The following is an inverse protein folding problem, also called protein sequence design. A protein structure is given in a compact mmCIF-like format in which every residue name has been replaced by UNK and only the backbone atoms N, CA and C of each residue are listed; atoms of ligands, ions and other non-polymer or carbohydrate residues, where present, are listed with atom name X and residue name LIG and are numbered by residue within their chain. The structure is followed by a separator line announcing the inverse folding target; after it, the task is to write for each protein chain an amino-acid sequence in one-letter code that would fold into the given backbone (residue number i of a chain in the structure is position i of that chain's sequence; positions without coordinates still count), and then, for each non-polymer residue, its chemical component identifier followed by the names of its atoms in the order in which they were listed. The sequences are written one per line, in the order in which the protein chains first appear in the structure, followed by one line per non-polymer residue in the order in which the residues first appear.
data_IF_854778351088
#
_entry.id   IF_854778351088
#
_cell.length_a   1.000
_cell.length_b   1.000
_cell.length_c   1.000
_cell.angle_alpha   90.00
_cell.angle_beta   90.00
_cell.angle_gamma   90.00
#
_symmetry.space_group_name_H-M   'P 1'
#
loop_
_entity.id
_entity.type
_entity.pdbx_description
1 polymer ?
#
# COMPACT_ATOMS: atom_id res chain seq x y z
N UNK A 1 18.51 -19.01 -2.44
CA UNK A 1 18.15 -18.55 -3.58
C UNK A 1 16.52 -17.90 -2.21
N UNK A 2 16.15 -18.43 -1.53
CA UNK A 2 15.10 -18.03 -0.33
C UNK A 2 16.00 -16.50 0.55
N UNK A 3 16.80 -16.72 0.70
CA UNK A 3 16.88 -15.16 1.52
C UNK A 3 17.13 -14.43 0.74
N UNK A 4 17.57 -14.28 -0.70
CA UNK A 4 17.56 -13.24 -1.59
C UNK A 4 15.81 -13.00 -1.89
N UNK A 5 14.73 -13.78 -2.20
CA UNK A 5 13.61 -13.59 -2.13
C UNK A 5 12.86 -13.27 -0.95
N UNK A 6 13.54 -13.19 0.08
CA UNK A 6 13.29 -12.73 1.67
C UNK A 6 13.41 -11.40 1.74
N UNK A 7 14.36 -10.78 1.24
CA UNK A 7 15.20 -9.38 1.21
C UNK A 7 14.24 -9.16 0.26
N UNK A 8 13.70 -9.35 -0.84
CA UNK A 8 12.97 -8.52 -1.74
C UNK A 8 11.40 -8.30 -1.56
N UNK A 9 11.04 -8.97 -0.79
CA UNK A 9 9.72 -9.17 0.07
C UNK A 9 10.05 -8.16 1.07
N UNK A 10 11.12 -8.02 2.27
CA UNK A 10 11.38 -7.00 2.70
C UNK A 10 10.80 -6.27 2.20
N UNK A 11 12.25 -5.26 1.10
CA UNK A 11 12.14 -4.14 0.68
C UNK A 11 10.74 -3.79 0.01
N UNK A 12 10.29 -4.66 -0.54
CA UNK A 12 8.74 -4.79 -1.30
C UNK A 12 7.83 -3.91 -0.14
N UNK A 13 7.68 -4.60 1.08
CA UNK A 13 7.25 -3.82 1.99
C UNK A 13 7.44 -2.06 2.44
N UNK A 14 8.53 -2.15 3.01
CA UNK A 14 9.25 -0.99 3.04
C UNK A 14 8.76 -0.18 2.03
N UNK A 15 8.59 -0.36 0.58
CA UNK A 15 8.43 0.76 -0.26
C UNK A 15 6.95 1.14 -0.19
N UNK A 16 6.47 0.01 -0.05
CA UNK A 16 4.54 0.16 -0.10
C UNK A 16 4.58 1.07 1.15
N UNK A 17 4.71 0.54 2.11
CA UNK A 17 4.59 1.91 3.66
C UNK A 17 5.10 3.28 3.67
N UNK A 18 6.37 3.39 2.92
CA UNK A 18 6.81 4.54 2.90
C UNK A 18 5.97 5.39 2.01
N UNK A 19 5.61 4.89 0.71
CA UNK A 19 5.23 5.45 -0.53
C UNK A 19 3.62 5.97 -0.13
N UNK A 20 3.27 4.44 -0.28
CA UNK A 20 1.18 4.75 -0.32
C UNK A 20 0.69 5.88 0.53
N UNK A 21 1.13 5.81 1.77
CA UNK A 21 0.68 6.62 2.92
C UNK A 21 0.93 7.97 2.64
N UNK A 22 2.30 8.73 1.87
CA UNK A 22 2.12 9.78 1.53
C UNK A 22 1.41 10.28 0.05
N UNK A 23 1.23 9.30 -0.76
CA UNK A 23 0.30 9.33 -1.82
C UNK A 23 -0.97 9.44 -1.72
N UNK A 24 -1.51 9.02 -0.62
CA UNK A 24 -2.81 8.71 -0.20
C UNK A 24 -3.48 10.30 0.36
N UNK A 25 -2.07 11.04 0.67
CA UNK A 25 -2.76 12.08 1.26
C UNK A 25 -3.13 13.13 0.24
N UNK A 26 -1.93 12.86 -1.30
CA UNK A 26 -2.08 13.45 -2.11
C UNK A 26 -3.85 13.30 -2.84
N UNK A 27 -4.26 12.08 -2.57
CA UNK A 27 -5.25 11.37 -3.32
C UNK A 27 -6.76 12.18 -2.71
N UNK A 28 -6.12 12.10 -1.16
CA UNK A 28 -7.63 12.50 -0.66
C UNK A 28 -7.74 14.35 -0.87
N UNK A 29 -6.75 14.72 -1.15
CA UNK A 29 -6.97 16.64 -1.09
C UNK A 29 -6.85 16.59 -2.71
N UNK A 30 -6.99 15.67 -3.57
CA UNK A 30 -7.40 16.16 -5.01
C UNK A 30 -9.10 16.63 -4.92
N UNK A 31 -9.63 17.61 -6.15
CA UNK A 31 -11.08 17.75 -5.83
C UNK A 31 -11.48 17.10 -6.78
N UNK A 32 -11.35 16.16 -7.14
CA UNK A 32 -12.08 15.05 -7.76
C UNK A 32 -12.38 13.95 -6.56
N UNK A 33 -11.14 13.81 -5.41
CA UNK A 33 -11.60 13.28 -4.27
C UNK A 33 -13.58 12.76 -3.81
N UNK A 34 -14.07 14.22 -3.70
CA UNK A 34 -15.42 14.72 -3.55
C UNK A 34 -16.67 15.26 -4.44
N UNK A 35 -17.22 15.51 -4.27
CA UNK A 35 -18.20 15.86 -5.26
C UNK A 35 -18.78 17.53 -4.36
N UNK A 36 -20.02 17.80 -4.86
CA UNK A 36 -20.22 19.00 -4.70
C UNK A 36 -20.61 18.95 -3.23
N UNK A 37 -21.36 18.20 -2.55
CA UNK A 37 -22.11 17.60 -1.67
C UNK A 37 -20.61 16.89 -0.37
N UNK A 38 -19.84 17.19 -0.72
CA UNK A 38 -18.42 16.54 -0.02
C UNK A 38 -18.64 15.07 0.30
N UNK A 39 -19.06 13.96 -0.81
CA UNK A 39 -19.39 12.94 -0.73
C UNK A 39 -18.20 12.03 -1.67
N UNK A 40 -18.05 10.91 -1.07
CA UNK A 40 -16.76 10.05 -1.49
C UNK A 40 -16.96 9.77 -3.39
N UNK A 41 -16.25 10.18 -4.42
CA UNK A 41 -16.32 9.95 -5.58
C UNK A 41 -15.57 8.43 -5.86
N UNK A 42 -16.32 7.85 -7.22
CA UNK A 42 -15.27 6.67 -7.59
C UNK A 42 -14.23 6.75 -7.89
N UNK A 43 -13.27 8.26 -7.65
CA UNK A 43 -12.04 8.43 -8.20
C UNK A 43 -11.52 8.04 -6.60
N UNK A 44 -11.98 8.31 -5.17
CA UNK A 44 -11.82 8.45 -4.29
C UNK A 44 -11.50 6.79 -3.74
N UNK A 45 -12.59 5.86 -4.13
CA UNK A 45 -13.16 4.50 -3.82
C UNK A 45 -11.95 3.95 -4.26
N UNK A 46 -11.81 4.01 -5.93
CA UNK A 46 -10.81 3.04 -6.02
C UNK A 46 -9.17 2.84 -5.99
N UNK A 47 -8.80 4.34 -5.42
CA UNK A 47 -7.35 4.58 -5.05
C UNK A 47 -6.76 4.30 -3.36
N UNK A 48 -8.41 4.63 -3.23
CA UNK A 48 -8.78 3.78 -1.57
C UNK A 48 -8.60 2.71 -1.76
N UNK A 49 -9.00 1.71 -1.89
CA UNK A 49 -8.89 0.10 -2.46
C UNK A 49 -7.41 -0.50 -2.68
N UNK A 50 -7.27 0.47 -3.95
CA UNK A 50 -5.68 0.42 -4.34
C UNK A 50 -4.88 0.40 -3.57
N UNK A 51 -4.88 1.29 -2.93
CA UNK A 51 -4.24 1.60 -1.65
C UNK A 51 -4.22 0.52 -0.33
N UNK A 52 -4.88 0.43 -0.65
CA UNK A 52 -5.24 -0.50 0.91
C UNK A 52 -5.05 -1.78 0.52
N UNK A 53 -4.94 -2.39 -0.51
CA UNK A 53 -4.76 -3.85 -0.98
C UNK A 53 -3.32 -3.68 -0.87
N UNK A 54 -2.51 -2.63 -1.60
CA UNK A 54 -1.23 -2.82 -2.04
C UNK A 54 -0.61 -2.33 -0.36
N UNK A 55 -1.05 -1.86 1.14
CA UNK A 55 -0.56 -2.43 2.71
C UNK A 55 -1.03 -3.58 3.09
N UNK A 56 -1.85 -4.10 2.69
CA UNK A 56 -2.24 -5.62 2.85
C UNK A 56 -1.52 -6.13 2.32
N UNK A 57 -0.71 -6.69 0.73
CA UNK A 57 0.10 -7.38 0.37
C UNK A 57 1.64 -6.49 0.99
N UNK A 58 1.80 -5.56 1.61
CA UNK A 58 2.90 -4.92 2.33
C UNK A 58 3.38 -5.66 3.27
N UNK A 59 2.26 -5.76 4.24
CA UNK A 59 2.00 -6.58 5.46
C UNK A 59 2.43 -8.19 5.22
N UNK A 60 1.31 -8.88 4.62
CA UNK A 60 1.84 -10.00 3.94
C UNK A 60 3.26 -10.81 3.37
N UNK A 61 3.55 -9.48 2.44
CA UNK A 61 5.00 -9.59 2.52
C UNK A 61 6.07 -9.59 3.41
N UNK A 62 5.95 -8.58 4.10
CA UNK A 62 6.80 -8.52 5.67
C UNK A 62 6.51 -9.88 6.25
N UNK A 63 5.58 -10.61 7.08
CA UNK A 63 5.31 -11.33 7.19
C UNK A 63 6.00 -12.93 6.64
N UNK A 64 6.04 -13.01 5.27
CA UNK A 64 6.62 -14.26 4.38
C UNK A 64 8.21 -14.05 4.98
N UNK A 65 8.70 -12.40 3.98
CA UNK A 65 10.08 -12.35 4.15
C UNK A 65 10.56 -12.39 5.49
N UNK A 66 10.05 -12.16 6.68
CA UNK A 66 10.73 -12.59 8.08
C UNK A 66 10.58 -13.96 8.14
N UNK A 67 9.69 -14.62 8.05
CA UNK A 67 9.30 -16.13 8.25
C UNK A 67 10.17 -16.46 7.29
N UNK A 68 10.81 -16.32 6.08
CA UNK A 68 11.44 -17.33 5.23
C UNK A 68 13.23 -16.84 5.63
N UNK A 69 13.26 -15.39 6.76
CA UNK A 69 14.64 -15.44 7.18
C UNK A 69 15.03 -15.98 8.34
N UNK A 70 13.82 -16.91 9.11
CA UNK A 70 13.89 -17.41 10.58
C UNK A 70 13.57 -18.83 10.55
N UNK A 71 13.06 -19.55 9.28
CA UNK A 71 12.83 -21.09 8.71
C UNK A 71 14.10 -21.56 8.01
#
# INVERSE_FOLDING_TARGET
MTVLLSVLLLVNAVFNVVVWPRFWKRVAADPRARDAEGRKTAFYTVHATLIGLALLLALLSAIAGVWGLLA
#
